data_IF_361654231526
#
_entry.id   IF_361654231526
#
_cell.length_a   1.000
_cell.length_b   1.000
_cell.length_c   1.000
_cell.angle_alpha   90.00
_cell.angle_beta   90.00
_cell.angle_gamma   90.00
#
_symmetry.space_group_name_H-M   'P 1'
#
loop_
_entity.id
_entity.type
_entity.pdbx_description
1 polymer ?
#
# COMPACT_ATOMS: atom_id res chain seq x y z
N UNK A 1 32.12 -25.64 0.44
CA UNK A 1 31.10 -25.44 -1.21
C UNK A 1 30.23 -26.17 -0.99
N UNK A 2 29.30 -25.06 -1.98
CA UNK A 2 27.52 -25.53 -2.03
C UNK A 2 27.80 -26.76 -2.73
N UNK A 3 26.90 -27.65 -2.25
CA UNK A 3 26.54 -29.08 -2.91
C UNK A 3 25.73 -28.80 -4.06
N UNK A 4 26.00 -29.49 -5.23
CA UNK A 4 25.86 -29.21 -6.41
C UNK A 4 25.20 -30.51 -7.30
N UNK A 5 24.25 -30.34 -8.17
CA UNK A 5 23.78 -31.97 -8.40
C UNK A 5 24.31 -32.67 -9.26
N UNK A 6 25.57 -32.64 -9.78
CA UNK A 6 26.67 -33.35 -9.86
C UNK A 6 27.26 -34.32 -8.50
N UNK A 7 27.08 -33.26 -7.49
CA UNK A 7 27.82 -33.46 -6.23
C UNK A 7 26.88 -34.76 -5.76
N UNK A 8 25.45 -34.36 -6.02
CA UNK A 8 24.41 -35.49 -5.48
C UNK A 8 24.32 -37.08 -6.27
N UNK A 9 24.98 -36.49 -7.63
CA UNK A 9 24.72 -37.90 -8.05
C UNK A 9 25.93 -38.61 -7.85
N UNK A 10 26.92 -37.89 -7.53
CA UNK A 10 28.11 -38.56 -7.03
C UNK A 10 27.87 -39.52 -5.95
N UNK A 11 26.99 -38.75 -4.71
CA UNK A 11 26.79 -39.31 -3.32
C UNK A 11 26.17 -40.56 -3.59
N UNK A 12 24.97 -39.67 -4.55
CA UNK A 12 23.84 -41.46 -4.68
C UNK A 12 24.01 -42.42 -5.85
N UNK A 13 25.46 -42.45 -6.09
CA UNK A 13 26.33 -42.94 -6.87
C UNK A 13 25.12 -43.78 -8.11
N UNK A 14 24.44 -42.19 -8.79
CA UNK A 14 23.53 -42.45 -10.36
C UNK A 14 24.10 -41.38 -11.16
N UNK A 15 23.13 -41.05 -11.97
CA UNK A 15 23.32 -40.41 -12.99
C UNK A 15 22.94 -38.72 -12.54
N UNK A 16 23.42 -37.67 -13.17
CA UNK A 16 22.76 -36.57 -12.89
C UNK A 16 21.14 -35.95 -13.31
N UNK A 17 20.98 -37.09 -14.87
CA UNK A 17 19.75 -37.27 -14.97
C UNK A 17 18.70 -38.40 -14.21
N UNK A 18 19.33 -39.05 -13.34
CA UNK A 18 18.21 -39.55 -12.51
C UNK A 18 18.03 -38.41 -11.07
N UNK A 19 18.99 -38.30 -10.94
CA UNK A 19 18.98 -37.05 -9.48
C UNK A 19 17.68 -35.64 -10.51
N UNK A 20 17.81 -35.57 -11.72
CA UNK A 20 16.83 -34.11 -11.77
C UNK A 20 15.65 -35.15 -11.81
N UNK A 21 15.66 -36.10 -12.26
CA UNK A 21 14.15 -36.75 -12.32
C UNK A 21 13.24 -36.84 -11.15
N UNK A 22 14.68 -37.48 -10.21
CA UNK A 22 13.79 -37.32 -8.22
C UNK A 22 13.57 -35.98 -7.95
N UNK A 23 14.37 -34.68 -7.91
CA UNK A 23 13.99 -33.56 -7.94
C UNK A 23 12.98 -32.87 -8.60
N UNK A 24 12.84 -33.25 -9.92
CA UNK A 24 11.47 -32.70 -10.23
C UNK A 24 10.05 -33.55 -10.21
N UNK A 25 10.07 -34.47 -9.47
CA UNK A 25 9.16 -36.05 -9.33
C UNK A 25 8.87 -36.34 -10.93
N UNK A 26 9.46 -36.34 -12.07
CA UNK A 26 9.49 -36.47 -13.35
C UNK A 26 9.95 -37.96 -14.00
N UNK A 27 9.22 -38.36 -14.45
CA UNK A 27 9.82 -39.64 -15.38
C UNK A 27 9.92 -40.78 -13.99
N UNK A 28 10.37 -42.32 -14.61
CA UNK A 28 10.57 -43.20 -13.95
C UNK A 28 11.84 -43.18 -13.31
N UNK A 29 11.94 -43.29 -12.06
CA UNK A 29 13.33 -43.81 -11.40
C UNK A 29 13.03 -44.94 -10.32
N UNK A 30 13.96 -46.02 -10.05
CA UNK A 30 13.55 -46.94 -9.40
C UNK A 30 13.55 -46.88 -7.66
N UNK A 31 12.69 -47.40 -6.97
CA UNK A 31 12.26 -46.80 -5.66
C UNK A 31 14.05 -46.75 -4.85
N UNK A 32 14.93 -47.99 -5.39
CA UNK A 32 16.85 -47.65 -4.79
C UNK A 32 16.78 -46.49 -5.23
N UNK A 33 17.19 -45.99 -6.13
CA UNK A 33 17.96 -45.08 -6.54
C UNK A 33 16.98 -44.09 -6.09
N UNK A 34 16.16 -43.42 -6.08
CA UNK A 34 15.15 -42.00 -5.47
C UNK A 34 15.36 -42.27 -3.56
N UNK A 35 15.34 -43.20 -3.17
CA UNK A 35 15.94 -43.07 -1.71
C UNK A 35 17.35 -42.63 -1.41
N UNK A 36 18.17 -43.42 -2.40
CA UNK A 36 19.39 -42.94 -2.49
C UNK A 36 19.63 -41.26 -2.74
N UNK A 37 19.15 -41.19 -3.17
CA UNK A 37 19.27 -39.39 -3.81
C UNK A 37 18.77 -38.84 -2.74
N UNK A 38 17.59 -39.12 -1.95
CA UNK A 38 16.63 -38.15 -0.94
C UNK A 38 17.68 -38.31 0.33
N UNK A 39 18.15 -39.38 0.25
CA UNK A 39 19.53 -39.72 1.29
C UNK A 39 20.74 -38.03 1.28
N UNK A 40 20.87 -38.31 0.11
CA UNK A 40 22.28 -37.88 -0.47
C UNK A 40 21.74 -36.33 -0.55
N UNK A 41 20.75 -35.75 -0.52
CA UNK A 41 20.14 -34.64 -0.72
C UNK A 41 19.95 -33.75 0.58
N UNK A 42 19.41 -34.47 1.83
CA UNK A 42 19.33 -34.34 3.05
C UNK A 42 20.80 -34.40 3.78
N UNK A 43 21.84 -35.29 3.33
CA UNK A 43 22.92 -35.23 4.22
C UNK A 43 24.02 -33.73 3.89
N UNK A 44 23.67 -33.67 2.26
CA UNK A 44 24.62 -32.48 1.95
C UNK A 44 23.71 -31.25 1.85
N UNK A 45 22.88 -31.43 2.65
CA UNK A 45 21.76 -29.99 2.84
C UNK A 45 21.67 -29.39 1.46
N UNK A 46 21.17 -30.11 0.74
CA UNK A 46 20.81 -29.52 -0.92
C UNK A 46 19.80 -28.90 -0.96
N UNK A 47 20.17 -27.43 -1.38
CA UNK A 47 18.56 -27.14 -1.79
C UNK A 47 18.77 -26.52 -3.26
N UNK A 48 17.74 -27.30 -4.22
CA UNK A 48 18.11 -26.85 -5.73
C UNK A 48 17.72 -25.47 -6.05
N UNK A 49 18.75 -25.23 -6.70
CA UNK A 49 19.29 -23.80 -6.88
C UNK A 49 18.21 -22.54 -7.47
N UNK A 50 17.54 -21.90 -7.18
CA UNK A 50 16.41 -21.23 -7.64
C UNK A 50 16.80 -21.02 -9.51
N UNK A 51 17.91 -20.67 -9.73
CA UNK A 51 18.84 -20.01 -11.12
C UNK A 51 18.43 -21.52 -12.07
N UNK A 52 18.57 -22.74 -11.28
CA UNK A 52 18.47 -23.83 -11.97
C UNK A 52 16.93 -24.32 -12.62
N UNK A 53 16.00 -24.16 -11.65
CA UNK A 53 14.42 -24.80 -11.85
C UNK A 53 13.91 -23.12 -12.68
N UNK A 54 14.20 -21.82 -12.94
CA UNK A 54 13.72 -20.70 -13.80
C UNK A 54 14.65 -21.39 -15.05
N UNK A 55 16.07 -22.25 -14.88
CA UNK A 55 16.13 -22.38 -16.17
C UNK A 55 15.57 -23.58 -17.15
N UNK A 56 14.40 -24.11 -16.39
CA UNK A 56 13.12 -25.02 -16.95
C UNK A 56 12.38 -24.92 -16.96
N UNK A 57 12.14 -23.62 -17.44
CA UNK A 57 10.73 -22.60 -17.22
C UNK A 57 9.57 -22.75 -16.33
N UNK A 58 10.34 -22.91 -15.03
CA UNK A 58 9.62 -23.57 -13.78
C UNK A 58 9.33 -21.42 -13.24
N UNK A 59 8.01 -21.30 -13.06
CA UNK A 59 7.51 -19.95 -12.27
C UNK A 59 8.66 -19.98 -11.17
N UNK A 60 8.60 -18.67 -11.39
CA UNK A 60 9.57 -18.00 -9.93
C UNK A 60 8.72 -18.19 -8.54
N UNK A 61 6.93 -17.77 -8.62
CA UNK A 61 6.11 -17.94 -7.73
C UNK A 61 6.99 -16.67 -6.46
N UNK A 62 7.41 -16.00 -7.10
CA UNK A 62 7.67 -14.22 -6.24
C UNK A 62 7.30 -13.08 -7.15
N UNK A 63 6.51 -12.02 -6.13
CA UNK A 63 5.52 -11.09 -6.82
C UNK A 63 6.07 -9.84 -6.13
N UNK A 64 6.40 -8.55 -7.03
CA UNK A 64 7.10 -7.46 -6.35
C UNK A 64 5.99 -6.82 -5.56
N UNK A 65 6.27 -5.88 -4.14
CA UNK A 65 5.00 -5.08 -3.80
C UNK A 65 6.26 -4.14 -3.69
N UNK A 66 5.70 -2.72 -4.03
CA UNK A 66 6.13 -1.72 -4.03
C UNK A 66 5.64 -0.74 -3.46
N UNK A 67 6.20 -0.11 -2.25
CA UNK A 67 5.45 0.76 -1.64
C UNK A 67 6.37 2.32 -1.41
N UNK A 68 5.62 3.43 -1.19
CA UNK A 68 6.55 4.42 -0.89
C UNK A 68 7.16 4.30 0.57
N UNK A 69 6.44 4.18 1.47
CA UNK A 69 7.00 3.62 2.53
C UNK A 69 6.67 2.79 3.91
N UNK A 70 7.45 1.45 4.37
CA UNK A 70 6.88 0.51 5.47
C UNK A 70 6.72 1.38 7.03
N UNK A 71 6.82 2.60 6.88
CA UNK A 71 7.02 3.22 8.34
C UNK A 71 5.91 4.11 8.58
N UNK A 72 4.84 4.06 7.07
CA UNK A 72 3.88 4.65 7.46
C UNK A 72 2.79 3.44 7.52
N UNK A 73 1.76 3.51 8.83
CA UNK A 73 1.10 2.38 9.33
C UNK A 73 -0.06 1.88 8.29
N UNK A 74 -0.62 2.72 7.83
CA UNK A 74 -1.29 2.52 6.04
C UNK A 74 -0.61 1.37 5.32
N UNK A 75 0.52 1.42 5.36
CA UNK A 75 1.38 0.66 3.89
C UNK A 75 2.19 -0.23 5.04
N UNK A 76 2.24 -0.32 6.18
CA UNK A 76 2.52 -1.69 7.40
C UNK A 76 1.21 -2.70 7.04
N UNK A 77 0.47 -2.06 7.32
CA UNK A 77 -1.25 -3.00 7.84
C UNK A 77 -1.39 -3.66 5.48
N UNK A 78 -1.30 -2.74 4.93
CA UNK A 78 -1.57 -3.07 3.62
C UNK A 78 -0.21 -4.47 3.44
N UNK A 79 0.81 -4.25 3.51
CA UNK A 79 2.00 -4.91 3.06
C UNK A 79 2.02 -6.46 3.59
N UNK A 80 1.45 -6.40 4.68
CA UNK A 80 1.15 -7.27 5.92
C UNK A 80 -0.01 -8.24 5.35
N UNK A 81 -1.04 -7.65 4.47
CA UNK A 81 -2.34 -8.55 4.50
C UNK A 81 -1.46 -9.23 2.83
N UNK A 82 -1.14 -8.11 2.00
CA UNK A 82 -0.50 -8.81 1.18
C UNK A 82 0.01 -10.19 0.92
N UNK A 83 1.20 -9.92 1.68
CA UNK A 83 2.05 -10.62 2.12
C UNK A 83 1.64 -11.90 2.57
N UNK A 84 0.40 -11.94 3.75
CA UNK A 84 0.17 -13.15 4.08
C UNK A 84 -0.75 -13.82 3.06
N UNK A 85 -1.44 -13.37 2.60
CA UNK A 85 -2.71 -13.96 1.50
C UNK A 85 -1.49 -14.17 0.21
N UNK A 86 -0.80 -13.45 -0.28
CA UNK A 86 -0.08 -14.02 -1.34
C UNK A 86 0.85 -15.37 -0.92
N UNK A 87 1.34 -15.69 0.28
CA UNK A 87 2.01 -17.20 1.13
C UNK A 87 0.89 -18.14 1.50
N UNK A 88 0.11 -17.63 1.65
CA UNK A 88 -0.95 -18.76 1.51
C UNK A 88 -1.60 -19.15 0.23
N UNK A 89 -1.33 -18.70 -0.93
CA UNK A 89 -1.17 -18.96 -2.03
C UNK A 89 0.04 -19.30 -2.69
N UNK A 90 1.40 -19.65 -1.57
CA UNK A 90 2.52 -20.42 -2.64
C UNK A 90 3.39 -19.49 -3.19
N UNK A 91 3.11 -17.73 -2.78
CA UNK A 91 3.98 -17.39 -3.38
C UNK A 91 4.71 -16.45 -2.40
N UNK A 92 5.81 -16.03 -2.78
CA UNK A 92 6.98 -15.42 -2.00
C UNK A 92 7.25 -13.50 -2.65
N UNK A 93 7.00 -12.71 -1.64
CA UNK A 93 6.42 -11.41 -1.64
C UNK A 93 8.38 -10.75 -1.34
N UNK A 94 8.24 -9.89 -2.58
CA UNK A 94 9.44 -9.19 -2.25
C UNK A 94 8.94 -7.59 -2.34
N UNK A 95 9.24 -6.80 -0.69
CA UNK A 95 9.01 -5.71 -0.42
C UNK A 95 9.63 -4.46 -0.84
N UNK A 96 9.43 -3.65 -1.73
CA UNK A 96 10.22 -2.69 -2.13
C UNK A 96 10.00 -1.24 -1.61
N UNK A 97 10.79 -0.53 -0.51
CA UNK A 97 10.29 0.55 0.09
C UNK A 97 11.13 1.34 -1.07
N UNK A 98 10.01 2.50 -1.79
CA UNK A 98 10.90 3.56 -2.42
C UNK A 98 11.50 4.81 -1.55
N UNK A 99 10.95 4.74 -0.48
CA UNK A 99 10.95 6.62 0.06
C UNK A 99 10.46 7.58 -0.85
N UNK A 100 9.41 7.77 -1.32
CA UNK A 100 9.32 8.55 -2.57
C UNK A 100 10.42 8.86 -3.70
N UNK A 101 10.84 7.82 -3.96
CA UNK A 101 12.12 8.46 -4.72
C UNK A 101 12.20 7.34 -5.70
N UNK A 102 12.16 8.44 -6.89
CA UNK A 102 12.08 7.85 -8.67
C UNK A 102 13.36 6.73 -9.15
N UNK A 103 14.53 7.42 -8.68
CA UNK A 103 15.46 6.58 -8.85
C UNK A 103 15.68 5.35 -8.17
N UNK A 104 14.86 5.44 -6.77
CA UNK A 104 14.81 4.03 -6.12
C UNK A 104 14.12 3.43 -6.45
N UNK A 105 12.63 3.67 -7.10
CA UNK A 105 11.76 2.83 -7.86
C UNK A 105 12.52 2.13 -9.31
N UNK A 106 12.81 3.22 -10.04
CA UNK A 106 13.99 2.26 -11.22
C UNK A 106 14.87 1.18 -10.91
N UNK A 107 15.12 1.75 -9.94
CA UNK A 107 16.46 0.51 -9.35
C UNK A 107 15.78 -0.61 -8.81
N UNK A 108 14.37 -0.68 -8.12
CA UNK A 108 13.46 -1.94 -7.93
C UNK A 108 13.29 -2.28 -8.97
N UNK A 109 12.74 -1.85 -9.87
CA UNK A 109 11.94 -2.11 -11.08
C UNK A 109 13.48 -2.81 -11.95
N UNK A 110 13.96 -2.73 -11.47
CA UNK A 110 15.13 -3.35 -12.55
C UNK A 110 15.43 -4.60 -11.80
N UNK A 111 15.61 -4.49 -10.91
CA UNK A 111 15.74 -5.50 -9.71
C UNK A 111 14.66 -6.88 -9.78
N UNK A 112 13.80 -6.54 -9.49
CA UNK A 112 12.25 -7.09 -10.16
C UNK A 112 12.08 -7.96 -11.27
N UNK A 113 12.59 -6.79 -12.24
CA UNK A 113 12.62 -7.54 -13.59
C UNK A 113 13.73 -8.62 -13.66
N UNK A 114 14.93 -8.94 -12.96
CA UNK A 114 16.23 -9.36 -13.17
C UNK A 114 15.67 -10.89 -12.22
N UNK A 115 14.91 -10.51 -10.84
CA UNK A 115 14.18 -12.05 -10.27
C UNK A 115 13.71 -12.58 -11.18
N UNK A 116 12.88 -11.74 -12.19
CA UNK A 116 11.66 -12.81 -13.02
C UNK A 116 10.60 -13.06 -12.46
N UNK A 117 10.26 -11.71 -11.37
CA UNK A 117 8.41 -11.55 -10.67
C UNK A 117 7.97 -12.29 -11.44
N UNK A 118 6.71 -12.63 -11.25
CA UNK A 118 5.42 -13.42 -11.83
C UNK A 118 4.70 -12.21 -11.86
N UNK A 119 4.13 -11.25 -11.38
CA UNK A 119 3.56 -10.16 -11.10
C UNK A 119 4.10 -8.51 -10.34
N UNK A 120 3.46 -7.48 -10.08
CA UNK A 120 3.89 -6.88 -8.87
C UNK A 120 2.66 -5.70 -8.70
N UNK A 121 2.72 -5.59 -7.32
CA UNK A 121 1.73 -4.34 -6.65
C UNK A 121 2.43 -3.22 -6.42
N UNK A 122 1.93 -2.36 -7.22
CA UNK A 122 2.34 -1.12 -6.56
C UNK A 122 1.67 0.16 -6.17
N UNK A 123 2.03 0.65 -5.19
CA UNK A 123 1.43 1.87 -4.53
C UNK A 123 1.71 3.12 -4.43
N UNK A 124 2.92 3.07 -4.58
CA UNK A 124 3.95 4.04 -4.86
C UNK A 124 3.68 4.71 -6.73
N UNK A 125 4.25 5.67 -7.27
CA UNK A 125 4.91 6.11 -8.35
C UNK A 125 5.14 7.55 -8.43
N UNK A 126 6.51 7.32 -7.50
CA UNK A 126 6.75 9.11 -7.47
C UNK A 126 7.73 9.67 -8.65
N UNK A 127 7.45 10.85 -9.19
CA UNK A 127 7.99 11.57 -10.31
C UNK A 127 7.70 10.99 -11.79
N UNK A 128 7.23 10.06 -12.04
CA UNK A 128 6.71 9.52 -13.12
C UNK A 128 6.41 8.30 -13.22
N UNK A 129 6.41 7.53 -14.30
CA UNK A 129 5.82 6.19 -14.83
C UNK A 129 6.44 5.59 -15.76
N UNK A 130 7.69 6.18 -16.34
CA UNK A 130 8.63 5.74 -17.27
C UNK A 130 9.21 4.32 -16.89
N UNK A 131 10.20 4.41 -15.76
CA UNK A 131 10.11 3.06 -15.57
C UNK A 131 9.40 2.01 -15.26
N UNK A 132 8.16 2.46 -14.43
CA UNK A 132 6.89 1.01 -14.52
C UNK A 132 6.84 0.53 -16.23
N UNK A 133 6.81 1.37 -17.16
CA UNK A 133 6.35 1.12 -18.68
C UNK A 133 7.36 -0.40 -18.80
N UNK A 134 8.04 -0.64 -18.18
CA UNK A 134 9.31 -0.93 -18.39
C UNK A 134 8.97 -2.74 -17.78
N UNK A 135 8.11 -3.12 -16.91
CA UNK A 135 7.66 -3.86 -16.82
C UNK A 135 6.24 -4.43 -17.58
N UNK A 136 5.50 -3.58 -18.34
CA UNK A 136 4.55 -3.61 -19.17
C UNK A 136 5.35 -4.41 -20.03
N UNK A 137 5.94 -3.46 -20.79
CA UNK A 137 6.77 -4.46 -21.96
C UNK A 137 7.55 -5.81 -21.69
N UNK A 138 7.50 -6.26 -20.35
CA UNK A 138 8.49 -6.87 -20.03
C UNK A 138 7.14 -8.57 -19.69
N UNK A 139 5.60 -7.53 -20.37
CA UNK A 139 4.61 -9.14 -19.98
C UNK A 139 4.07 -9.51 -18.52
N UNK A 140 5.07 -8.89 -17.50
CA UNK A 140 4.50 -8.67 -16.03
C UNK A 140 3.12 -8.17 -15.58
N UNK A 141 2.45 -8.64 -15.19
CA UNK A 141 0.85 -7.83 -14.94
C UNK A 141 1.37 -6.87 -14.07
N UNK A 142 0.61 -5.84 -13.89
CA UNK A 142 1.05 -4.66 -12.53
C UNK A 142 -0.36 -4.01 -12.06
N UNK A 143 -0.55 -4.83 -10.76
CA UNK A 143 -1.88 -3.76 -10.01
C UNK A 143 -1.56 -2.55 -9.48
N UNK A 144 -1.79 -1.74 -9.35
CA UNK A 144 -2.50 -0.54 -8.70
C UNK A 144 -3.05 -0.32 -7.22
N UNK A 145 -2.60 -0.06 -6.37
CA UNK A 145 -2.93 0.03 -4.95
C UNK A 145 -3.09 1.66 -5.06
N UNK A 146 -4.19 2.53 -4.17
CA UNK A 146 -4.81 3.52 -3.64
C UNK A 146 -4.09 4.85 -5.01
N UNK A 147 -3.57 4.66 -6.19
CA UNK A 147 -3.71 5.77 -7.28
C UNK A 147 -3.73 4.90 -8.45
N UNK A 148 -4.60 5.79 -9.43
CA UNK A 148 -4.39 5.35 -10.71
C UNK A 148 -3.04 5.42 -11.63
N UNK A 149 -2.52 3.80 -12.31
CA UNK A 149 -1.39 4.58 -12.66
C UNK A 149 -1.80 4.01 -14.40
N UNK A 150 -2.56 5.03 -15.26
CA UNK A 150 -3.18 4.84 -16.98
C UNK A 150 -1.72 5.04 -17.15
N UNK A 151 -2.21 3.66 -18.31
CA UNK A 151 -1.76 3.10 -18.89
C UNK A 151 -0.34 2.19 -19.13
N UNK A 152 -0.28 2.30 -17.58
CA UNK A 152 0.20 0.92 -16.32
C UNK A 152 -0.21 -0.46 -15.92
N UNK A 153 -1.29 0.29 -15.27
CA UNK A 153 -1.75 -1.32 -14.87
C UNK A 153 -2.75 -1.73 -15.07
N UNK A 154 -2.58 -3.24 -15.05
CA UNK A 154 -4.10 -3.94 -15.21
C UNK A 154 -4.97 -3.63 -14.85
N UNK A 155 -5.26 -3.47 -13.14
CA UNK A 155 -6.06 -3.38 -12.42
C UNK A 155 -5.54 -1.84 -11.25
N UNK A 156 -6.52 -1.05 -10.90
CA UNK A 156 -6.54 -0.76 -9.92
C UNK A 156 -7.19 -0.55 -8.54
N UNK A 157 -7.30 -0.77 -7.59
CA UNK A 157 -8.02 -1.10 -6.38
C UNK A 157 -7.75 0.17 -5.53
N UNK A 158 -8.62 0.94 -5.04
CA UNK A 158 -8.44 2.21 -4.36
C UNK A 158 -9.78 2.57 -3.13
N UNK A 159 -9.67 3.14 -2.43
CA UNK A 159 -10.67 3.55 -1.56
C UNK A 159 -11.37 4.58 -2.16
N UNK A 160 -12.59 5.21 -1.52
CA UNK A 160 -13.21 6.32 -2.60
C UNK A 160 -12.69 7.36 -1.66
N UNK A 161 -11.62 7.51 -2.10
CA UNK A 161 -11.53 9.32 -1.69
C UNK A 161 -12.13 10.38 -1.51
N UNK A 162 -12.72 10.57 -3.08
CA UNK A 162 -13.75 11.82 -2.93
C UNK A 162 -14.80 11.70 -2.11
N UNK A 163 -15.67 10.31 -1.52
CA UNK A 163 -16.70 10.17 -1.19
C UNK A 163 -16.06 10.21 0.59
N UNK A 164 -14.71 9.84 1.18
CA UNK A 164 -14.33 10.30 2.57
C UNK A 164 -14.01 11.41 2.59
N UNK A 165 -13.68 12.66 1.87
CA UNK A 165 -13.40 13.93 2.18
C UNK A 165 -14.88 14.50 2.29
N UNK A 166 -15.66 13.90 1.20
CA UNK A 166 -17.02 15.10 1.45
C UNK A 166 -17.70 14.14 3.32
N UNK A 167 -17.46 13.21 3.18
CA UNK A 167 -18.10 12.71 4.88
C UNK A 167 -17.48 13.47 5.91
N UNK A 168 -16.26 13.73 5.63
CA UNK A 168 -15.61 14.40 7.10
C UNK A 168 -16.03 15.74 6.77
N UNK A 169 -15.96 16.59 5.71
CA UNK A 169 -16.48 17.69 5.35
C UNK A 169 -18.11 17.89 6.03
N UNK A 170 -18.67 17.40 5.57
CA UNK A 170 -20.22 17.14 5.67
C UNK A 170 -20.47 16.91 7.16
N UNK A 171 -19.90 16.16 8.01
CA UNK A 171 -19.80 15.81 9.19
C UNK A 171 -19.49 17.19 9.84
N UNK A 172 -18.79 17.88 9.94
CA UNK A 172 -17.57 18.80 10.55
C UNK A 172 -19.03 20.52 10.47
N UNK A 173 -19.97 20.23 8.69
CA UNK A 173 -20.58 21.35 8.41
C UNK A 173 -21.81 20.96 9.64
N UNK A 174 -22.37 19.82 9.53
CA UNK A 174 -23.12 19.30 10.31
C UNK A 174 -23.71 19.76 11.61
N UNK A 175 -22.32 20.00 12.21
CA UNK A 175 -22.05 20.08 13.33
C UNK A 175 -21.79 21.85 13.48
N UNK A 176 -21.83 22.79 12.63
CA UNK A 176 -22.23 24.03 12.97
C UNK A 176 -20.56 24.46 12.41
N UNK A 177 -19.53 24.03 11.95
CA UNK A 177 -18.26 24.35 11.89
C UNK A 177 -18.06 25.25 10.13
N UNK A 178 -17.89 26.29 10.33
CA UNK A 178 -17.62 27.41 9.13
C UNK A 178 -16.22 27.97 8.87
N UNK A 179 -15.63 27.58 9.92
CA UNK A 179 -13.97 27.69 9.53
C UNK A 179 -12.97 26.86 9.92
N UNK A 180 -13.26 26.60 8.90
CA UNK A 180 -12.04 24.90 8.49
C UNK A 180 -10.96 25.29 8.37
N UNK A 181 -9.80 24.73 9.13
CA UNK A 181 -8.36 24.24 8.48
C UNK A 181 -8.41 23.12 7.72
N UNK A 182 -7.54 22.30 6.28
CA UNK A 182 -7.46 21.37 6.45
C UNK A 182 -5.85 21.58 6.69
N UNK A 183 -5.35 20.29 7.03
CA UNK A 183 -3.98 20.00 7.51
C UNK A 183 -3.13 19.11 6.95
N UNK A 184 -1.97 18.86 6.05
CA UNK A 184 -1.71 17.24 5.64
C UNK A 184 -0.53 17.32 4.38
N UNK A 185 -0.25 16.28 4.06
CA UNK A 185 0.79 16.37 2.79
C UNK A 185 0.52 14.77 2.40
N UNK A 186 1.42 14.39 0.85
CA UNK A 186 2.19 15.68 0.24
C UNK A 186 1.19 16.24 -0.45
N UNK A 187 0.92 17.32 -1.19
CA UNK A 187 -0.22 17.58 -2.26
C UNK A 187 0.18 17.28 -3.67
N UNK A 188 1.33 16.20 -3.69
CA UNK A 188 1.46 15.97 -5.22
C UNK A 188 0.78 14.01 -5.30
N UNK A 189 0.68 13.73 -3.44
CA UNK A 189 -0.48 12.86 -3.88
C UNK A 189 -1.34 12.28 -4.24
N UNK A 190 -1.89 11.52 -5.14
CA UNK A 190 -3.20 11.57 -5.65
C UNK A 190 -3.82 11.07 -4.92
N UNK A 191 -4.48 10.56 -3.85
CA UNK A 191 -5.35 9.82 -2.92
C UNK A 191 -5.48 11.19 -2.24
N UNK A 192 -4.25 12.43 -1.51
CA UNK A 192 -4.73 13.61 -1.01
C UNK A 192 -5.59 14.68 -1.87
N UNK A 193 -5.22 14.59 -3.12
CA UNK A 193 -6.07 16.02 -4.05
C UNK A 193 -7.61 15.31 -4.04
N UNK A 194 -7.59 13.77 -4.06
CA UNK A 194 -8.83 13.34 -4.26
C UNK A 194 -10.09 13.63 -2.89
N UNK A 195 -9.43 13.51 -2.19
CA UNK A 195 -9.18 13.99 -0.79
C UNK A 195 -9.76 15.47 -0.46
N UNK A 196 -9.12 16.31 -1.24
CA UNK A 196 -9.46 17.57 -1.41
C UNK A 196 -10.16 17.91 -2.21
N UNK A 197 -10.47 17.36 -3.41
CA UNK A 197 -11.63 17.60 -4.32
C UNK A 197 -13.19 17.46 -3.00
N UNK A 198 -13.20 16.54 -2.60
CA UNK A 198 -14.61 16.52 -1.79
C UNK A 198 -14.19 17.28 -1.19
N UNK A 199 -13.39 17.45 0.02
CA UNK A 199 -13.45 18.80 0.88
C UNK A 199 -14.18 19.73 0.55
N UNK A 200 -13.57 20.46 -0.72
CA UNK A 200 -13.65 21.61 -1.44
C UNK A 200 -15.46 21.70 -1.69
N UNK A 201 -15.52 20.32 -2.76
CA UNK A 201 -17.25 20.38 -3.40
C UNK A 201 -17.94 20.64 -1.96
N UNK A 202 -18.07 20.16 -0.71
CA UNK A 202 -18.82 20.04 0.10
C UNK A 202 -18.73 21.56 0.98
N UNK A 203 -18.05 22.23 0.52
CA UNK A 203 -17.82 23.26 1.23
C UNK A 203 -18.08 24.64 0.64
N UNK A 204 -17.97 24.34 -0.77
CA UNK A 204 -18.86 25.26 -1.61
C UNK A 204 -20.39 24.58 -1.68
N UNK A 205 -20.65 23.20 -2.01
CA UNK A 205 -22.17 22.98 -1.71
C UNK A 205 -22.88 24.26 -0.36
N UNK A 206 -22.30 24.00 0.36
CA UNK A 206 -22.86 25.36 1.94
C UNK A 206 -21.70 26.61 1.55
N UNK A 207 -21.97 27.70 0.71
CA UNK A 207 -21.39 28.70 0.85
C UNK A 207 -19.35 29.01 1.29
N UNK A 208 -18.87 27.92 1.64
CA UNK A 208 -18.14 27.93 2.39
C UNK A 208 -16.66 28.13 1.28
N UNK A 209 -15.57 27.95 2.20
CA UNK A 209 -14.48 27.44 1.68
C UNK A 209 -13.51 26.99 3.05
N UNK A 210 -12.47 26.27 2.66
CA UNK A 210 -11.59 26.39 3.43
C UNK A 210 -10.66 27.42 4.23
N UNK A 211 -10.63 27.61 5.16
CA UNK A 211 -10.28 28.63 5.94
C UNK A 211 -8.73 28.77 5.42
N UNK A 212 -8.16 27.50 5.64
CA UNK A 212 -6.85 27.71 5.29
C UNK A 212 -6.41 26.34 5.11
N UNK A 213 -5.38 25.91 3.83
CA UNK A 213 -4.61 24.75 3.21
C UNK A 213 -3.60 24.79 3.49
N UNK A 214 -3.65 23.78 4.11
CA UNK A 214 -1.83 24.02 5.37
C UNK A 214 -1.62 22.63 4.83
N UNK A 215 -0.47 22.48 3.12
CA UNK A 215 -0.15 21.48 2.69
C UNK A 215 1.02 21.34 2.60
N UNK A 216 1.78 20.45 3.50
CA UNK A 216 3.16 19.94 3.24
C UNK A 216 3.59 18.87 2.15
N UNK A 217 5.24 19.06 2.46
CA UNK A 217 5.39 17.39 1.12
C UNK A 217 5.92 16.39 2.16
N UNK A 218 5.82 16.11 3.56
CA UNK A 218 6.42 14.93 4.13
C UNK A 218 5.06 14.70 4.72
N UNK A 219 5.04 13.58 5.12
CA UNK A 219 3.67 12.73 5.76
C UNK A 219 4.25 12.06 7.53
N UNK A 220 5.25 13.04 7.69
CA UNK A 220 5.61 12.83 9.10
C UNK A 220 4.82 13.39 10.14
N UNK A 221 4.40 12.97 11.28
CA UNK A 221 3.70 13.29 12.19
C UNK A 221 4.49 15.21 13.07
N UNK A 222 5.88 15.05 12.67
CA UNK A 222 6.37 16.28 13.22
C UNK A 222 6.13 17.62 12.08
N UNK A 223 6.27 16.91 10.51
CA UNK A 223 5.96 18.17 9.56
C UNK A 223 4.15 18.31 9.91
N UNK A 224 3.42 17.70 9.92
CA UNK A 224 1.93 17.79 9.85
C UNK A 224 1.66 18.86 11.44
N UNK A 225 2.48 18.32 12.46
CA UNK A 225 2.65 19.10 13.94
C UNK A 225 2.68 20.34 13.57
N UNK A 226 4.26 20.87 13.02
CA UNK A 226 4.91 22.12 12.59
C UNK A 226 3.44 23.06 11.93
N UNK A 227 2.93 22.50 11.24
CA UNK A 227 1.80 22.79 9.91
C UNK A 227 0.68 23.26 10.65
N UNK A 228 0.41 22.49 11.31
CA UNK A 228 -1.12 22.89 12.04
C UNK A 228 -0.86 23.63 13.41
N UNK A 229 0.69 24.15 13.91
CA UNK A 229 0.55 24.84 14.91
C UNK A 229 0.52 26.47 14.53
N UNK A 230 1.19 26.57 13.23
CA UNK A 230 1.36 27.42 12.45
C UNK A 230 0.17 27.95 12.24
N UNK A 231 -0.78 26.77 11.68
CA UNK A 231 -2.38 27.29 11.62
C UNK A 231 -2.69 27.87 12.85
N UNK A 232 -2.87 27.43 13.79
CA UNK A 232 -3.51 28.10 15.31
C UNK A 232 -2.93 29.25 15.64
N UNK A 233 -1.64 29.20 14.83
CA UNK A 233 -0.95 30.59 15.85
C UNK A 233 -1.61 31.67 14.77
N UNK A 234 -1.43 31.54 13.28
CA UNK A 234 -1.82 32.57 12.43
C UNK A 234 -3.18 32.75 12.36
N UNK A 235 -4.26 31.87 12.43
CA UNK A 235 -5.77 31.98 12.58
C UNK A 235 -6.53 31.15 13.80
N UNK A 236 -6.33 32.57 14.43
CA UNK A 236 -6.82 32.43 15.91
C UNK A 236 -8.21 31.79 15.87
N UNK A 237 -9.20 31.96 15.00
CA UNK A 237 -10.75 31.54 14.81
C UNK A 237 -10.97 30.43 14.23
N UNK A 238 -10.30 29.46 13.79
CA UNK A 238 -10.31 28.16 13.42
C UNK A 238 -10.91 27.42 14.21
N UNK A 239 -12.32 26.58 13.94
CA UNK A 239 -13.44 25.84 14.98
C UNK A 239 -12.94 24.08 14.08
N UNK A 240 -12.50 23.85 13.74
CA UNK A 240 -12.06 22.39 12.91
C UNK A 240 -11.31 22.24 12.33
N UNK A 241 -10.53 21.22 12.29
CA UNK A 241 -9.61 21.13 11.54
C UNK A 241 -9.52 19.54 10.87
N UNK A 242 -9.93 19.66 9.15
CA UNK A 242 -9.45 18.29 8.66
C UNK A 242 -7.74 17.78 8.57
N UNK A 243 -7.60 16.67 9.10
CA UNK A 243 -6.23 16.47 8.96
C UNK A 243 -7.08 14.80 7.61
N UNK A 244 -6.02 15.05 6.43
CA UNK A 244 -5.76 14.70 5.24
C UNK A 244 -5.17 13.27 5.69
N UNK A 245 -5.13 12.82 6.58
CA UNK A 245 -4.81 11.33 7.10
C UNK A 245 -4.75 11.57 8.73
N UNK A 246 -4.87 10.50 9.59
CA UNK A 246 -5.04 10.02 10.72
C UNK A 246 -3.69 10.63 11.61
N UNK A 247 -2.53 10.35 10.67
CA UNK A 247 -0.92 11.11 11.63
C UNK A 247 -1.17 12.28 11.28
N UNK A 248 -1.79 13.53 10.15
CA UNK A 248 -2.23 14.69 10.32
C UNK A 248 -2.80 15.12 11.45
N UNK A 249 -4.22 14.42 11.36
CA UNK A 249 -5.31 14.58 12.58
C UNK A 249 -4.69 14.46 13.77
N UNK A 250 -3.76 12.94 14.50
CA UNK A 250 -3.66 12.96 15.59
C UNK A 250 -2.23 14.27 15.97
N UNK A 251 -1.71 14.62 14.73
CA UNK A 251 -0.72 15.77 15.45
C UNK A 251 -1.39 17.19 15.41
N UNK A 252 -2.41 17.20 14.49
CA UNK A 252 -3.48 18.70 14.93
C UNK A 252 -4.02 18.29 16.10
N UNK A 253 -4.61 17.29 16.77
CA UNK A 253 -4.96 17.66 18.59
C UNK A 253 -3.65 17.82 19.06
N UNK A 254 -2.81 17.15 19.02
CA UNK A 254 -1.64 17.85 20.05
C UNK A 254 -1.23 18.93 19.66
N UNK A 255 -1.45 19.64 18.25
CA UNK A 255 -0.99 21.31 18.01
C UNK A 255 -2.16 22.04 19.04
N UNK A 256 -3.52 21.31 18.69
CA UNK A 256 -4.78 22.12 19.74
C UNK A 256 -4.34 22.62 20.93
N UNK A 257 -3.78 21.14 21.60
CA UNK A 257 -3.68 21.02 23.27
C UNK A 257 -2.29 21.94 23.19
N UNK A 258 -1.02 22.18 23.03
CA UNK A 258 -0.07 22.99 23.07
C UNK A 258 -0.38 24.61 22.74
N UNK A 259 -1.47 24.47 21.71
CA UNK A 259 -2.03 26.13 21.62
C UNK A 259 -2.85 26.26 23.23
N UNK A 260 -2.80 25.89 23.71
CA UNK A 260 -4.24 25.68 25.15
C UNK A 260 -5.26 25.68 24.93
N UNK A 261 -5.37 25.46 24.20
CA UNK A 261 -7.17 25.14 23.06
C UNK A 261 -7.72 23.12 23.67
N UNK A 262 -8.66 22.81 23.77
CA UNK A 262 -9.19 21.58 24.00
C UNK A 262 -9.77 21.38 22.51
N UNK A 263 -9.68 19.70 21.59
CA UNK A 263 -10.39 19.39 21.17
C UNK A 263 -11.11 17.92 21.98
N UNK A 264 -12.72 18.15 21.77
CA UNK A 264 -13.30 18.76 20.54
C UNK A 264 -14.04 20.08 21.33
N UNK A 265 -14.02 20.41 22.34
CA UNK A 265 -14.55 21.62 22.53
C UNK A 265 -14.32 23.03 22.03
N UNK A 266 -13.22 23.47 21.72
CA UNK A 266 -12.27 24.42 20.95
C UNK A 266 -12.24 24.24 19.82
N UNK A 267 -12.28 23.29 19.83
CA UNK A 267 -11.65 22.56 18.32
C UNK A 267 -11.83 21.29 18.10
N UNK A 268 -12.69 21.14 17.21
CA UNK A 268 -13.15 20.02 16.59
C UNK A 268 -11.63 19.36 15.10
N UNK A 269 -11.17 17.56 15.55
CA UNK A 269 -10.39 17.56 14.70
C UNK A 269 -10.82 16.06 13.87
N UNK A 270 -10.92 15.98 12.78
CA UNK A 270 -11.13 14.99 12.26
C UNK A 270 -10.03 13.88 11.18
N UNK A 271 -9.76 12.93 11.19
CA UNK A 271 -9.07 12.32 10.03
C UNK A 271 -9.63 11.30 9.06
N UNK A 272 -8.51 10.64 8.48
CA UNK A 272 -9.12 9.69 7.24
C UNK A 272 -7.91 9.00 7.75
N UNK A 273 -8.36 7.14 7.54
CA UNK A 273 -7.66 6.05 7.28
C UNK A 273 -8.08 4.77 8.27
N UNK A 274 -8.42 5.62 9.52
CA UNK A 274 -8.87 4.27 10.53
C UNK A 274 -7.79 3.63 11.21
N UNK A 275 -6.70 4.07 11.21
CA UNK A 275 -5.70 3.69 11.80
C UNK A 275 -5.70 2.67 13.76
N UNK A 276 -5.03 2.35 13.50
CA UNK A 276 -5.23 1.53 15.15
C UNK A 276 -5.38 2.45 16.05
N UNK A 277 -4.16 3.28 16.13
CA UNK A 277 -3.33 5.28 16.81
C UNK A 277 -4.79 6.03 16.76
N UNK A 278 -5.56 6.01 16.04
CA UNK A 278 -6.80 6.98 16.25
C UNK A 278 -8.12 6.37 17.46
N UNK A 279 -8.04 4.92 17.56
CA UNK A 279 -8.33 4.42 18.58
C UNK A 279 -7.70 4.97 20.48
N UNK A 280 -6.53 4.56 20.22
CA UNK A 280 -5.48 5.13 21.19
C UNK A 280 -5.46 6.38 21.80
N UNK A 281 -5.65 7.51 20.95
CA UNK A 281 -5.14 8.87 21.08
C UNK A 281 -6.03 9.01 21.75
N UNK A 282 -5.91 10.55 22.70
CA UNK A 282 -6.78 11.26 23.65
C UNK A 282 -6.70 12.64 23.10
N UNK A 283 -8.37 13.29 22.72
CA UNK A 283 -9.54 12.38 22.52
C UNK A 283 -9.46 11.40 21.25
N UNK A 284 -9.89 10.54 21.54
CA UNK A 284 -10.00 9.39 20.42
C UNK A 284 -10.87 10.11 19.66
N UNK A 285 -9.76 9.84 17.91
CA UNK A 285 -9.99 10.33 16.98
C UNK A 285 -10.98 10.30 16.20
N UNK A 286 -12.44 10.45 15.57
CA UNK A 286 -13.01 11.04 14.73
C UNK A 286 -12.26 10.89 13.06
N UNK A 287 -13.10 9.66 12.35
CA UNK A 287 -11.51 9.30 11.11
C UNK A 287 -12.83 9.11 9.86
N UNK A 288 -12.46 9.20 8.87
CA UNK A 288 -12.87 7.89 7.73
C UNK A 288 -12.15 7.05 7.44
N UNK A 289 -12.48 5.76 7.74
CA UNK A 289 -12.02 3.73 7.96
C UNK A 289 -11.81 3.74 6.19
N UNK A 290 -10.50 3.79 6.13
CA UNK A 290 -10.53 3.21 4.71
C UNK A 290 -10.42 1.74 4.83
N UNK A 291 -10.95 0.40 4.10
CA UNK A 291 -11.02 -1.04 3.93
C UNK A 291 -9.74 -1.52 3.49
N UNK A 292 -8.64 -0.98 3.87
CA UNK A 292 -7.01 -1.28 3.80
C UNK A 292 -7.31 -2.70 3.68
N UNK A 293 -7.45 -3.32 4.67
CA UNK A 293 -7.30 -4.85 4.10
C UNK A 293 -8.22 -5.81 2.95
N UNK A 294 -9.39 -5.03 3.07
CA UNK A 294 -10.10 -5.39 1.58
C UNK A 294 -9.57 -5.05 0.40
N UNK A 295 -9.32 -3.97 0.10
CA UNK A 295 -8.18 -3.03 -0.52
C UNK A 295 -6.84 -4.21 -1.18
N UNK A 296 -6.03 -4.52 -0.36
CA UNK A 296 -5.08 -5.32 -0.11
C UNK A 296 -5.76 -6.36 -1.02
N UNK A 297 -6.82 -7.57 -0.51
CA UNK A 297 -6.91 -8.84 -0.64
C UNK A 297 -7.94 -8.78 -2.15
N UNK A 298 -8.23 -7.57 -2.51
CA UNK A 298 -8.70 -7.52 -3.97
C UNK A 298 -7.63 -7.24 -4.52
N UNK A 299 -6.77 -6.53 -4.50
CA UNK A 299 -5.68 -6.10 -4.99
C UNK A 299 -4.81 -8.07 -5.57
N UNK A 300 -4.75 -8.78 -4.51
CA UNK A 300 -3.90 -9.62 -4.60
C UNK A 300 -4.72 -10.45 -5.51
N UNK A 301 -5.96 -10.84 -5.30
CA UNK A 301 -6.79 -11.53 -6.11
C UNK A 301 -7.11 -11.21 -7.77
N UNK A 302 -7.07 -9.57 -7.92
CA UNK A 302 -6.80 -9.04 -9.25
C UNK A 302 -5.61 -9.74 -9.93
N UNK A 303 -4.49 -9.98 -9.24
CA UNK A 303 -2.92 -10.04 -9.55
C UNK A 303 -3.32 -11.25 -9.87
N UNK A 304 -3.75 -12.82 -9.03
CA UNK A 304 -3.85 -14.09 -9.48
C UNK A 304 -4.62 -13.93 -10.84
N UNK A 305 -5.86 -13.58 -10.91
CA UNK A 305 -6.26 -13.19 -12.56
C UNK A 305 -5.70 -13.00 -13.43
N UNK A 306 -5.23 -11.66 -13.30
CA UNK A 306 -4.14 -11.91 -14.40
C UNK A 306 -3.04 -12.81 -14.81
N UNK A 307 -2.51 -12.90 -13.71
CA UNK A 307 -1.52 -14.12 -13.82
C UNK A 307 -1.90 -15.64 -14.23
N UNK A 308 -3.49 -16.50 -14.10
CA UNK A 308 -3.92 -16.67 -14.76
C UNK A 308 -4.32 -17.09 -16.32
N UNK A 309 -5.11 -15.56 -17.01
CA UNK A 309 -4.88 -14.90 -18.23
C UNK A 309 -3.33 -15.29 -18.64
N UNK A 310 -2.59 -14.93 -18.34
CA UNK A 310 -1.22 -14.86 -18.62
C UNK A 310 -0.77 -16.04 -18.62
N UNK A 311 -1.01 -17.54 -17.61
CA UNK A 311 -0.63 -18.51 -18.21
C UNK A 311 -1.34 -19.14 -18.83
N UNK A 312 -2.70 -18.96 -19.11
CA UNK A 312 -3.18 -19.82 -20.52
C UNK A 312 -3.31 -18.99 -22.24
N UNK A 313 -2.31 -18.06 -21.91
CA UNK A 313 -2.39 -17.16 -22.95
C UNK A 313 -3.70 -16.68 -23.84
N UNK A 314 -4.18 -16.03 -22.52
CA UNK A 314 -5.22 -15.58 -23.03
C UNK A 314 -5.47 -13.82 -23.26
N UNK A 315 -6.29 -13.52 -24.35
CA UNK A 315 -6.10 -11.74 -24.53
C UNK A 315 -6.39 -11.32 -23.17
N UNK A 316 -5.72 -10.34 -23.33
CA UNK A 316 -4.93 -9.29 -22.05
C UNK A 316 -6.62 -8.14 -21.42
N UNK A 317 -6.97 -8.75 -20.99
CA UNK A 317 -8.89 -8.15 -20.44
C UNK A 317 -8.20 -6.36 -20.12
N UNK A 318 -9.07 -5.68 -20.92
CA UNK A 318 -9.58 -4.59 -20.48
C UNK A 318 -9.03 -3.77 -18.81
N UNK A 319 -8.12 -2.78 -18.98
CA UNK A 319 -7.86 -2.31 -17.60
C UNK A 319 -8.81 -1.97 -16.85
N UNK A 320 -9.36 -1.96 -15.19
CA UNK A 320 -10.58 -1.73 -14.60
C UNK A 320 -9.83 -0.81 -13.34
N UNK A 321 -10.67 -0.34 -12.79
CA UNK A 321 -10.47 0.56 -11.70
C UNK A 321 -11.77 0.37 -10.50
N UNK A 322 -11.22 -0.36 -9.37
CA UNK A 322 -11.89 -0.55 -8.36
C UNK A 322 -12.22 0.13 -7.22
N UNK A 323 -13.10 1.01 -6.91
CA UNK A 323 -13.07 1.79 -5.72
C UNK A 323 -14.15 1.21 -4.48
N UNK A 324 -13.92 1.49 -3.51
CA UNK A 324 -14.20 0.44 -1.91
C UNK A 324 -14.69 1.84 -1.71
N UNK A 325 -15.81 1.50 -0.95
CA UNK A 325 -16.37 2.41 -0.13
C UNK A 325 -15.90 2.32 1.27
N UNK A 326 -16.14 3.59 1.71
CA UNK A 326 -15.51 4.51 2.70
C UNK A 326 -16.51 4.39 3.81
N UNK A 327 -16.18 4.41 5.07
CA UNK A 327 -17.76 4.95 6.49
C UNK A 327 -16.29 5.65 7.14
N UNK A 328 -17.71 6.67 7.48
CA UNK A 328 -17.02 7.78 9.33
C UNK A 328 -17.36 6.78 10.25
N UNK A 329 -16.26 6.82 11.34
CA UNK A 329 -16.18 6.28 12.42
C UNK A 329 -16.19 7.94 13.25
N UNK A 330 -16.97 7.47 13.85
CA UNK A 330 -17.33 8.95 14.92
C UNK A 330 -16.71 8.59 16.42
N UNK A 331 -15.91 9.37 16.71
CA UNK A 331 -15.54 8.73 18.27
C UNK A 331 -15.59 10.39 19.00
N UNK A 332 -14.34 10.89 19.66
CA UNK A 332 -14.17 11.68 20.91
C UNK A 332 -13.84 13.12 20.20
N UNK A 333 -13.05 13.44 19.51
CA UNK A 333 -11.84 14.32 18.63
C UNK A 333 -13.00 15.67 17.79
N UNK A 334 -14.65 15.19 17.55
CA UNK A 334 -15.47 16.04 16.83
C UNK A 334 -16.59 16.47 17.96
N UNK A 335 -16.99 17.33 17.92
CA UNK A 335 -18.26 18.05 18.47
C UNK A 335 -19.12 19.28 18.00
N UNK A 336 -19.60 19.98 18.58
CA UNK A 336 -20.73 20.99 18.47
C UNK A 336 -19.62 22.02 17.62
N UNK A 337 -19.78 22.93 16.75
CA UNK A 337 -19.03 24.34 16.79
C UNK A 337 -18.93 24.94 17.94
N UNK A 338 -17.99 26.13 18.72
CA UNK A 338 -18.24 26.72 19.77
C UNK A 338 -19.04 27.91 19.22
N UNK A 339 -20.00 28.77 20.26
CA UNK A 339 -21.31 29.55 20.19
C UNK A 339 -20.93 30.81 19.87
N UNK A 340 -19.39 31.06 19.83
CA UNK A 340 -19.12 32.37 19.53
C UNK A 340 -18.60 32.57 18.34
N UNK A 341 -18.48 31.62 17.61
CA UNK A 341 -17.52 31.37 16.30
C UNK A 341 -17.90 31.77 15.06
#
# INVERSE_FOLDING_TARGET
MAASIRTIAKVAETSVSSVSRVLNNSGYVSPEVRQRVEAAIRDLNYAPSKGARMLRGEASRMIGLMLPSIDVPFFGILANTIERDLFERGYQTLICSSAENEEHEARYVAMLRAQRVEGVIVASAYGGTAHLQTLVGSGIPVIAIDRELVGISDDTVMADHVEGGRMMTRHLVDLGHQRIAVVGAPGHSQPIRLRMEGIRTVLREHGLAPAIEAIGEDHSFAATYALAQSVLQDHTGITAIIGTTDIAAIAAIHAVRDSGRKAPDDCSVIGFDDLPEAAYVLPRLTTVAQPIRAVALEATRRLEERLQDHRQDLERRPASVTRMPVDLIIRESTGPAPADS
#
